data_IF_246163456605
#
_entry.id   IF_246163456605
#
_cell.length_a   1.000
_cell.length_b   1.000
_cell.length_c   1.000
_cell.angle_alpha   90.00
_cell.angle_beta   90.00
_cell.angle_gamma   90.00
#
_symmetry.space_group_name_H-M   'P 1'
#
loop_
_entity.id
_entity.type
_entity.pdbx_description
1 polymer ?
#
# COMPACT_ATOMS: atom_id res chain seq x y z
N UNK A 1 -4.68 -4.15 22.73
CA UNK A 1 -4.78 -4.61 21.42
C UNK A 1 -4.16 -4.18 20.25
N UNK A 2 -3.96 -5.12 19.78
CA UNK A 2 -3.22 -4.93 18.48
C UNK A 2 -4.11 -4.12 17.36
N UNK A 3 -3.24 -3.19 16.75
CA UNK A 3 -3.95 -2.40 15.63
C UNK A 3 -3.60 -3.74 14.43
N UNK A 4 -4.98 -3.98 14.16
CA UNK A 4 -4.30 -4.54 12.23
C UNK A 4 -4.82 -4.02 11.20
N UNK A 5 -4.67 -3.58 10.08
CA UNK A 5 -4.70 -3.11 8.86
C UNK A 5 -4.66 -3.75 7.78
N UNK A 6 -5.53 -4.21 6.30
CA UNK A 6 -5.33 -4.37 5.39
C UNK A 6 -4.61 -3.32 4.81
N UNK A 7 -3.94 -3.96 3.63
CA UNK A 7 -3.21 -3.11 2.82
C UNK A 7 -3.67 -4.00 1.14
N UNK A 8 -4.90 -3.71 0.57
CA UNK A 8 -4.37 -4.11 -0.72
C UNK A 8 -3.78 -2.93 -1.65
N UNK A 9 -2.49 -3.54 -2.65
CA UNK A 9 -1.89 -3.16 -3.38
C UNK A 9 -2.14 -3.30 -4.75
N UNK A 10 -2.23 -2.75 -5.80
CA UNK A 10 -2.84 -2.88 -6.76
C UNK A 10 -1.99 -3.28 -7.71
N UNK A 11 -1.93 -4.72 -8.47
CA UNK A 11 -1.30 -5.20 -9.06
C UNK A 11 -1.43 -4.89 -10.75
N UNK A 12 -2.24 -3.97 -11.24
CA UNK A 12 -2.75 -3.49 -13.04
C UNK A 12 -1.77 -2.30 -12.65
N UNK A 13 -1.14 -2.69 -13.74
CA UNK A 13 -0.14 -1.65 -14.35
C UNK A 13 -0.53 -0.42 -14.40
N UNK A 14 -1.76 0.22 -15.06
CA UNK A 14 -1.93 1.26 -15.23
C UNK A 14 -2.82 2.28 -13.88
N UNK A 15 -2.45 1.75 -13.00
CA UNK A 15 -2.34 2.16 -11.14
C UNK A 15 -0.74 2.81 -11.72
N UNK A 16 -0.34 2.37 -11.70
CA UNK A 16 1.16 2.99 -11.34
C UNK A 16 1.57 3.48 -12.26
N UNK A 17 1.49 3.59 -13.67
CA UNK A 17 1.96 4.74 -14.76
C UNK A 17 1.70 3.90 -16.04
N UNK A 18 1.50 5.02 -17.44
CA UNK A 18 1.28 4.55 -18.14
C UNK A 18 2.43 4.13 -19.01
N UNK A 19 3.42 3.84 -18.81
CA UNK A 19 5.19 3.16 -18.89
C UNK A 19 5.45 1.92 -18.02
N UNK A 20 4.70 1.60 -16.74
CA UNK A 20 5.38 0.44 -15.81
C UNK A 20 4.66 -0.72 -16.65
N UNK A 21 5.63 -1.87 -16.40
CA UNK A 21 5.83 -3.08 -16.56
C UNK A 21 5.21 -3.86 -14.99
N UNK A 22 5.00 -5.19 -15.63
CA UNK A 22 4.74 -6.07 -14.05
C UNK A 22 5.87 -6.29 -13.37
N UNK A 23 7.11 -6.20 -14.41
CA UNK A 23 8.16 -6.16 -13.11
C UNK A 23 8.40 -5.21 -12.42
N UNK A 24 8.17 -3.97 -12.70
CA UNK A 24 8.17 -2.55 -12.04
C UNK A 24 7.37 -2.34 -10.95
N UNK A 25 5.53 -2.92 -11.45
CA UNK A 25 4.73 -3.15 -10.22
C UNK A 25 4.55 -3.57 -9.06
N UNK A 26 5.94 -5.04 -9.52
CA UNK A 26 6.05 -6.04 -7.82
C UNK A 26 7.25 -5.46 -7.20
N UNK A 27 7.95 -4.69 -7.85
CA UNK A 27 9.12 -3.45 -6.91
C UNK A 27 8.53 -2.49 -6.12
N UNK A 28 7.95 -2.05 -6.92
CA UNK A 28 7.29 -0.63 -6.43
C UNK A 28 6.64 -1.04 -4.97
N UNK A 29 5.55 -1.90 -5.37
CA UNK A 29 4.80 -3.09 -4.29
C UNK A 29 5.68 -3.85 -3.23
N UNK A 30 6.93 -4.23 -3.22
CA UNK A 30 7.76 -4.58 -2.60
C UNK A 30 8.44 -3.44 -1.59
N UNK A 31 8.56 -2.50 -2.62
CA UNK A 31 9.10 -1.08 -1.68
C UNK A 31 8.17 -0.56 -0.92
N UNK A 32 7.11 -0.21 -1.74
CA UNK A 32 5.76 0.07 -0.63
C UNK A 32 5.70 -0.54 0.43
N UNK A 33 6.02 -1.93 0.05
CA UNK A 33 5.78 -2.45 1.48
C UNK A 33 6.81 -2.38 3.04
N UNK A 34 7.96 -2.33 2.17
CA UNK A 34 8.94 -1.90 3.56
C UNK A 34 8.59 -0.52 4.19
N UNK A 35 8.27 0.22 2.77
CA UNK A 35 8.37 1.64 4.04
C UNK A 35 7.29 2.06 4.81
N UNK A 36 6.12 1.11 4.75
CA UNK A 36 5.13 0.94 5.02
C UNK A 36 5.54 0.63 6.58
N UNK A 37 5.74 -0.67 6.65
CA UNK A 37 6.43 -1.45 7.75
C UNK A 37 7.18 -0.14 8.53
N UNK A 38 7.84 0.31 7.97
CA UNK A 38 9.05 1.10 8.60
C UNK A 38 8.49 2.37 9.12
N UNK A 39 7.34 2.68 9.06
CA UNK A 39 6.69 3.94 9.21
C UNK A 39 5.61 3.54 10.37
N UNK A 40 5.46 2.28 9.97
CA UNK A 40 4.52 1.99 11.43
C UNK A 40 4.54 0.69 12.09
N UNK A 41 6.13 1.15 12.61
CA UNK A 41 6.49 -0.55 13.78
C UNK A 41 5.55 -1.12 14.45
N UNK A 42 4.58 -0.84 14.94
CA UNK A 42 3.77 -1.15 16.04
C UNK A 42 2.47 -1.47 15.38
N UNK A 43 1.92 -1.63 14.13
CA UNK A 43 1.19 -1.80 13.98
C UNK A 43 0.91 -3.26 12.59
N UNK A 44 0.40 -4.27 12.87
CA UNK A 44 0.14 -5.60 12.16
C UNK A 44 -0.77 -4.73 10.82
N UNK A 45 0.09 -5.26 9.71
CA UNK A 45 -0.37 -5.40 8.66
C UNK A 45 -0.33 -6.33 7.37
N UNK A 46 -1.35 -6.39 6.79
CA UNK A 46 -1.67 -7.58 6.02
C UNK A 46 -1.93 -6.61 4.65
N UNK A 47 -0.91 -7.51 3.66
CA UNK A 47 -0.74 -6.97 2.89
C UNK A 47 -1.15 -8.11 1.48
N UNK A 48 -2.41 -7.21 0.68
CA UNK A 48 -2.80 -7.86 -0.23
C UNK A 48 -2.54 -7.64 -1.54
N UNK A 49 -2.49 -8.61 -3.07
CA UNK A 49 -1.98 -7.82 -4.48
C UNK A 49 -3.38 -8.65 -4.72
N UNK A 50 -3.90 -6.98 -5.50
CA UNK A 50 -5.21 -7.24 -6.05
C UNK A 50 -5.03 -6.63 -7.47
N UNK A 51 -5.56 -7.26 -8.37
CA UNK A 51 -5.61 -6.39 -9.43
C UNK A 51 -6.25 -4.96 -9.92
N UNK A 52 -7.65 -4.86 -8.88
CA UNK A 52 -8.42 -3.81 -8.84
C UNK A 52 -8.79 -3.82 -7.31
N UNK A 53 -7.84 -2.79 -6.41
CA UNK A 53 -8.32 -2.65 -4.94
C UNK A 53 -9.85 -1.73 -5.00
N UNK A 54 -10.50 -2.57 -3.64
CA UNK A 54 -11.64 -1.67 -3.51
C UNK A 54 -11.26 -0.68 -2.89
N UNK A 55 -12.38 0.72 -3.19
CA UNK A 55 -12.13 1.88 -2.40
C UNK A 55 -10.48 2.28 -2.46
N UNK A 56 -10.56 2.98 -1.24
CA UNK A 56 -8.60 3.24 -0.71
C UNK A 56 -7.70 1.92 -0.92
N UNK A 57 -8.68 0.54 -0.80
CA UNK A 57 -7.98 -0.34 -0.55
C UNK A 57 -6.93 -0.65 0.85
N UNK A 58 -7.43 -0.14 1.73
CA UNK A 58 -6.89 0.23 2.57
C UNK A 58 -8.32 -0.22 3.74
N UNK A 59 -8.41 -1.09 4.64
CA UNK A 59 -9.45 -1.27 5.30
C UNK A 59 -9.34 -2.26 6.76
N UNK A 60 -9.38 -1.56 8.30
CA UNK A 60 -9.38 -2.15 9.43
C UNK A 60 -10.54 -0.88 10.18
N UNK A 61 -9.90 -1.06 11.80
CA UNK A 61 -11.18 -0.67 12.59
C UNK A 61 -10.82 0.88 13.15
N UNK A 62 -9.33 1.02 13.04
CA UNK A 62 -9.02 2.26 13.17
C UNK A 62 -8.71 3.46 11.95
N UNK A 63 -9.46 3.99 11.83
CA UNK A 63 -9.90 4.91 10.63
C UNK A 63 -8.78 6.02 10.65
N UNK A 64 -8.22 6.81 11.45
CA UNK A 64 -7.19 7.51 11.98
C UNK A 64 -6.36 6.83 11.51
N UNK A 65 -5.73 5.63 11.39
CA UNK A 65 -5.01 4.93 11.34
C UNK A 65 -4.65 4.89 9.69
N UNK A 66 -5.95 3.99 9.31
CA UNK A 66 -5.89 4.09 8.01
C UNK A 66 -5.85 5.45 6.84
N UNK A 67 -6.43 6.85 7.39
CA UNK A 67 -5.72 7.70 6.60
C UNK A 67 -4.76 8.35 6.53
N UNK A 68 -3.83 7.68 7.16
CA UNK A 68 -2.54 8.00 8.15
C UNK A 68 -1.92 7.43 6.85
N UNK A 69 -1.85 6.09 7.10
CA UNK A 69 -1.66 5.17 5.94
C UNK A 69 -1.83 5.64 4.24
N UNK A 70 -3.21 5.70 3.96
CA UNK A 70 -3.26 6.27 2.45
C UNK A 70 -2.23 7.31 2.20
N UNK A 71 -2.42 8.21 3.51
CA UNK A 71 -2.17 9.75 3.00
C UNK A 71 -0.46 9.01 2.68
N UNK A 72 0.31 8.56 3.57
CA UNK A 72 1.84 7.75 3.07
C UNK A 72 1.83 7.42 2.13
N UNK A 73 1.30 6.80 1.91
CA UNK A 73 1.43 6.00 0.17
C UNK A 73 1.30 6.96 -0.75
N UNK A 74 0.44 7.96 -1.36
CA UNK A 74 -0.27 9.10 -1.89
C UNK A 74 0.90 10.09 -1.88
N UNK A 75 1.97 9.76 -1.30
CA UNK A 75 2.77 11.00 -0.23
C UNK A 75 4.24 10.62 -0.72
N UNK A 76 4.19 9.27 -0.77
CA UNK A 76 5.51 8.52 -0.91
C UNK A 76 5.77 7.32 -2.27
N UNK A 77 4.97 6.82 -3.11
CA UNK A 77 4.93 5.87 -3.86
C UNK A 77 5.68 6.28 -5.20
N UNK A 78 5.97 7.05 -5.45
CA UNK A 78 6.88 7.58 -6.28
C UNK A 78 8.45 7.40 -5.60
N UNK A 79 8.99 7.24 -4.44
CA UNK A 79 9.94 7.33 -3.81
C UNK A 79 10.20 5.58 -4.09
N UNK A 80 8.92 4.84 -3.89
CA UNK A 80 9.64 3.54 -4.08
C UNK A 80 9.54 3.13 -5.88
N UNK A 81 9.34 4.04 -6.75
CA UNK A 81 9.71 3.62 -7.94
C UNK A 81 11.50 3.43 -8.26
#
# INVERSE_FOLDING_TARGET
MSNIITVQLPTETSYWGSTATEADVYRIIGNLEMMIRSQFPDVDIDFQHMQEPRGRGIFGDDESLMDSTYQFIQDNWTAAL
#
